data_IF_220293287048
#
_entry.id   IF_220293287048
#
_cell.length_a   1.000
_cell.length_b   1.000
_cell.length_c   1.000
_cell.angle_alpha   90.00
_cell.angle_beta   90.00
_cell.angle_gamma   90.00
#
_symmetry.space_group_name_H-M   'P 1'
#
loop_
_entity.id
_entity.type
_entity.pdbx_description
1 polymer ?
#
# COMPACT_ATOMS: atom_id res chain seq x y z
N UNK A 1 7.35 -2.48 13.41
CA UNK A 1 6.27 -1.63 12.78
C UNK A 1 7.31 -0.93 11.70
N UNK A 2 6.78 -0.67 10.41
CA UNK A 2 7.07 0.11 9.22
C UNK A 2 6.59 1.30 9.23
N UNK A 3 7.49 2.35 9.08
CA UNK A 3 7.39 3.68 8.93
C UNK A 3 6.38 4.35 7.94
N UNK A 4 5.64 4.13 7.60
CA UNK A 4 4.69 5.27 6.63
C UNK A 4 4.39 7.05 5.97
N UNK A 5 4.91 7.11 7.81
CA UNK A 5 4.90 8.55 7.41
C UNK A 5 6.20 8.50 8.59
N UNK A 6 6.79 10.39 8.77
CA UNK A 6 7.56 10.51 10.17
C UNK A 6 7.02 10.42 11.35
N UNK A 7 5.34 10.31 11.38
CA UNK A 7 4.95 10.27 12.82
C UNK A 7 4.45 8.90 12.69
N UNK A 8 3.78 7.74 11.55
CA UNK A 8 2.67 7.37 11.96
C UNK A 8 3.98 5.79 11.12
N UNK A 9 3.29 4.80 12.42
CA UNK A 9 3.94 3.76 11.91
C UNK A 9 3.18 2.26 11.46
N UNK A 10 2.91 1.73 10.50
CA UNK A 10 2.32 0.14 10.49
C UNK A 10 2.77 -0.69 11.73
N UNK A 11 1.42 -0.93 12.62
CA UNK A 11 2.26 -2.25 13.48
C UNK A 11 1.31 -3.10 13.10
N UNK A 12 1.58 -4.55 13.75
CA UNK A 12 1.02 -5.61 13.87
C UNK A 12 0.91 -6.08 15.49
N UNK A 13 -0.65 -6.38 15.36
CA UNK A 13 -1.07 -6.63 16.92
C UNK A 13 0.06 -8.29 17.46
N UNK A 14 -0.02 -8.02 18.61
CA UNK A 14 0.65 -9.28 19.15
C UNK A 14 -0.36 -10.37 19.44
N UNK A 15 -1.73 -10.24 19.31
CA UNK A 15 -2.33 -11.64 18.91
C UNK A 15 -2.69 -11.49 17.14
N UNK A 16 -2.48 -12.93 17.11
CA UNK A 16 -2.56 -13.06 15.71
C UNK A 16 -4.34 -12.99 15.37
N UNK A 17 -4.84 -13.38 15.93
CA UNK A 17 -6.15 -13.32 15.61
C UNK A 17 -6.99 -12.50 15.20
N UNK A 18 -6.28 -11.12 15.58
CA UNK A 18 -6.60 -9.35 15.53
C UNK A 18 -6.04 -9.16 14.05
N UNK A 19 -4.88 -10.00 13.12
CA UNK A 19 -4.19 -10.14 12.04
C UNK A 19 -4.83 -9.66 11.11
N UNK A 20 -4.92 -8.29 10.10
CA UNK A 20 -5.65 -7.77 9.15
C UNK A 20 -4.95 -7.22 8.09
N UNK A 21 -3.96 -8.24 8.07
CA UNK A 21 -3.18 -8.56 6.96
C UNK A 21 -3.60 -8.22 5.45
N UNK A 22 -3.09 -7.18 4.42
CA UNK A 22 -3.52 -7.03 3.03
C UNK A 22 -2.75 -7.56 2.16
N UNK A 23 -2.52 -8.05 1.42
CA UNK A 23 -1.67 -8.99 0.61
C UNK A 23 -1.47 -7.97 -0.85
N UNK A 24 -0.15 -7.91 -1.43
CA UNK A 24 0.19 -7.66 -2.84
C UNK A 24 -0.92 -7.87 -3.89
N UNK A 25 -1.09 -7.21 -4.47
CA UNK A 25 -1.51 -7.25 -6.34
C UNK A 25 -0.38 -5.92 -6.75
N UNK A 26 0.16 -6.20 -8.40
CA UNK A 26 0.36 -5.61 -9.29
C UNK A 26 -1.29 -4.77 -10.20
N UNK A 27 -2.19 -6.24 -9.57
CA UNK A 27 -3.50 -4.92 -10.69
C UNK A 27 -4.40 -4.95 -9.18
N UNK A 28 -4.30 -4.39 -8.28
CA UNK A 28 -4.59 -4.23 -6.58
C UNK A 28 -6.06 -3.44 -6.78
N UNK A 29 -7.13 -4.06 -6.44
CA UNK A 29 -8.58 -3.68 -6.20
C UNK A 29 -8.73 -2.39 -5.30
N UNK A 30 -7.86 -2.23 -4.06
CA UNK A 30 -7.89 -1.45 -3.13
C UNK A 30 -6.72 -0.43 -3.32
N UNK A 31 -6.84 0.68 -2.76
CA UNK A 31 -6.09 2.12 -2.39
C UNK A 31 -5.73 2.82 -1.48
N UNK A 32 -4.86 3.60 -1.19
CA UNK A 32 -5.02 4.48 0.30
C UNK A 32 -5.39 6.27 -0.55
N UNK A 33 -6.17 6.63 0.46
CA UNK A 33 -6.70 7.37 0.53
C UNK A 33 -6.51 8.34 2.09
N UNK A 34 -5.19 8.97 1.72
CA UNK A 34 -5.24 8.78 3.32
C UNK A 34 -4.14 7.93 4.05
N UNK A 35 -5.04 7.54 5.08
CA UNK A 35 -4.59 6.21 5.97
C UNK A 35 -5.84 5.60 5.73
N UNK A 36 -7.02 5.56 5.00
CA UNK A 36 -8.14 4.95 4.65
C UNK A 36 -8.12 3.97 3.26
N UNK A 37 -8.64 2.74 3.49
CA UNK A 37 -8.16 1.70 2.57
C UNK A 37 -10.21 1.99 1.07
N UNK A 38 -9.58 2.24 0.51
CA UNK A 38 -11.02 2.65 -0.49
C UNK A 38 -10.65 1.39 -1.70
N UNK A 39 -12.20 1.56 -2.09
CA UNK A 39 -12.11 0.35 -3.08
C UNK A 39 -11.96 1.34 -4.95
N UNK A 40 -11.47 0.94 -5.68
CA UNK A 40 -10.82 1.59 -6.81
C UNK A 40 -11.82 1.14 -8.02
N UNK A 41 -12.33 -0.13 -7.60
CA UNK A 41 -13.45 -0.84 -8.90
C UNK A 41 -14.51 -1.50 -7.71
N UNK A 42 -15.18 -1.71 -8.67
CA UNK A 42 -16.20 -3.16 -8.01
C UNK A 42 -15.85 -4.07 -7.91
N UNK A 43 -15.79 -4.69 -6.18
CA UNK A 43 -15.27 -5.69 -5.59
C UNK A 43 -15.75 -6.72 -5.74
N UNK A 44 -15.63 -8.02 -6.13
CA UNK A 44 -16.90 -9.36 -6.14
C UNK A 44 -16.78 -9.76 -4.93
N UNK A 45 -17.92 -10.03 -4.10
CA UNK A 45 -18.18 -11.49 -3.38
C UNK A 45 -17.11 -12.58 -3.31
N UNK A 46 -16.10 -12.69 -1.99
CA UNK A 46 -15.29 -13.49 -1.87
C UNK A 46 -13.62 -13.36 -2.69
N UNK A 47 -13.81 -12.42 -3.46
CA UNK A 47 -12.40 -11.19 -4.04
C UNK A 47 -11.48 -10.91 -3.02
N UNK A 48 -10.20 -11.46 -3.18
CA UNK A 48 -9.61 -10.88 -1.91
C UNK A 48 -9.45 -9.31 -2.31
N UNK A 49 -8.77 -8.98 -1.14
CA UNK A 49 -8.92 -7.35 -1.09
C UNK A 49 -7.56 -7.25 -0.93
N UNK A 50 -6.81 -6.49 -2.30
CA UNK A 50 -5.46 -6.61 -2.43
C UNK A 50 -4.82 -4.92 -2.46
N UNK A 51 -3.60 -4.13 -2.02
CA UNK A 51 -3.03 -3.30 -2.28
C UNK A 51 -1.80 -3.12 -3.10
N UNK A 52 -1.32 -2.29 -4.10
CA UNK A 52 -0.04 -2.15 -4.67
C UNK A 52 0.84 -1.55 -3.52
N UNK A 53 1.49 -2.06 -2.98
CA UNK A 53 2.80 -1.57 -2.02
C UNK A 53 3.83 -0.47 -2.77
N UNK A 54 3.70 -0.98 -3.94
CA UNK A 54 4.72 0.45 -4.63
C UNK A 54 4.00 2.11 -4.78
N UNK A 55 2.87 1.99 -4.53
CA UNK A 55 1.64 2.92 -4.61
C UNK A 55 1.80 4.08 -3.17
N UNK A 56 2.74 3.22 -2.28
CA UNK A 56 2.30 4.18 -0.57
C UNK A 56 3.48 3.36 0.21
N UNK A 57 4.57 2.79 -0.13
CA UNK A 57 5.89 2.24 0.42
C UNK A 57 6.91 3.46 -0.60
N UNK A 58 7.78 3.77 0.15
CA UNK A 58 8.85 4.31 -0.15
C UNK A 58 10.26 3.79 -0.44
N UNK A 59 11.39 4.32 -1.23
CA UNK A 59 12.48 3.57 -0.91
C UNK A 59 13.19 2.85 0.29
N UNK A 60 12.78 2.75 1.56
CA UNK A 60 12.83 2.51 2.75
C UNK A 60 12.87 1.06 2.47
N UNK A 61 11.37 0.84 1.50
CA UNK A 61 11.02 -0.98 1.52
C UNK A 61 11.73 -1.41 0.71
N UNK A 62 12.28 -2.86 2.04
CA UNK A 62 13.03 -4.50 0.98
C UNK A 62 12.05 -4.34 -0.07
N UNK A 63 12.94 -4.24 -1.30
CA UNK A 63 12.05 -5.01 -2.33
C UNK A 63 11.80 -6.74 -2.42
N UNK A 64 11.11 -7.11 -2.75
CA UNK A 64 10.53 -8.65 -3.11
C UNK A 64 9.87 -9.21 -4.50
N UNK A 65 10.36 -9.92 -5.02
CA UNK A 65 9.72 -10.84 -5.66
C UNK A 65 8.38 -11.06 -5.87
N UNK A 66 8.02 -10.41 -6.99
CA UNK A 66 5.95 -10.68 -6.58
C UNK A 66 5.63 -12.11 -7.03
N UNK A 67 4.68 -12.98 -6.65
CA UNK A 67 3.77 -13.45 -7.21
C UNK A 67 2.45 -13.80 -7.29
N UNK A 68 2.23 -12.37 -7.25
CA UNK A 68 0.35 -12.09 -7.40
C UNK A 68 -0.79 -12.40 -8.55
N UNK A 69 -0.08 -13.60 -9.08
CA UNK A 69 -0.99 -13.92 -10.13
C UNK A 69 -1.56 -12.96 -11.21
N UNK A 70 -1.55 -11.99 -11.36
CA UNK A 70 -1.87 -10.90 -12.43
C UNK A 70 -0.73 -11.11 -13.53
N UNK A 71 -2.13 -11.07 -14.65
CA UNK A 71 -1.07 -10.91 -16.05
C UNK A 71 -0.46 -9.43 -16.15
N UNK A 72 -0.74 -8.53 -14.89
CA UNK A 72 0.11 -7.02 -15.13
C UNK A 72 1.08 -7.16 -14.30
N UNK A 73 1.79 -8.76 -13.38
CA UNK A 73 2.45 -8.33 -12.48
C UNK A 73 3.89 -8.32 -13.10
N UNK A 74 4.80 -7.03 -12.29
CA UNK A 74 5.58 -6.50 -12.38
C UNK A 74 7.01 -7.28 -12.32
N UNK A 75 7.10 -8.99 -11.71
CA UNK A 75 7.85 -9.83 -11.12
C UNK A 75 8.53 -9.02 -9.56
N UNK A 76 9.32 -7.85 -10.16
CA UNK A 76 10.03 -6.80 -8.91
C UNK A 76 9.24 -5.78 -8.34
N UNK A 77 8.99 -6.08 -6.96
CA UNK A 77 8.45 -4.87 -6.44
C UNK A 77 9.75 -4.25 -5.77
N UNK A 78 9.30 -2.81 -5.68
CA UNK A 78 9.92 -1.89 -4.81
C UNK A 78 9.62 -0.56 -4.16
N UNK A 79 9.99 -0.01 -3.58
CA UNK A 79 9.70 1.07 -3.35
C UNK A 79 9.81 2.49 -3.96
N UNK A 80 9.35 3.36 -4.03
CA UNK A 80 9.20 4.60 -4.79
C UNK A 80 9.98 5.68 -4.24
N UNK A 81 10.62 6.58 -4.71
CA UNK A 81 11.58 7.40 -4.35
C UNK A 81 10.75 8.77 -3.70
N UNK A 82 10.42 9.35 -2.64
CA UNK A 82 10.04 10.10 -1.81
C UNK A 82 8.17 10.11 -1.61
N UNK A 83 8.54 8.57 -1.56
CA UNK A 83 6.65 8.08 -1.49
C UNK A 83 5.95 8.04 -0.26
N UNK A 84 6.57 8.09 1.09
CA UNK A 84 5.57 8.75 2.23
C UNK A 84 4.67 8.95 1.98
N UNK A 85 3.85 9.04 3.10
CA UNK A 85 2.32 9.66 3.13
C UNK A 85 2.68 10.78 3.79
N UNK A 86 3.93 11.33 4.43
CA UNK A 86 4.40 12.57 4.74
C UNK A 86 4.26 13.62 3.75
N UNK A 87 5.09 12.97 2.48
CA UNK A 87 5.42 13.77 1.72
C UNK A 87 4.37 13.74 0.69
N UNK A 88 3.06 12.35 0.05
CA UNK A 88 2.33 12.62 -1.05
C UNK A 88 1.22 13.59 -0.08
N UNK A 89 0.71 13.85 1.35
CA UNK A 89 0.22 14.84 1.92
C UNK A 89 0.32 16.33 1.32
N UNK A 90 1.45 16.44 2.03
CA UNK A 90 2.47 17.44 1.36
C UNK A 90 1.97 18.16 0.01
N UNK A 91 2.60 17.50 -0.33
CA UNK A 91 2.04 17.87 -2.39
C UNK A 91 1.00 18.05 -2.55
N UNK A 92 -0.04 16.96 -2.35
CA UNK A 92 -1.65 17.53 -2.16
C UNK A 92 -2.07 18.83 -1.75
N UNK A 93 -1.98 19.22 -0.51
CA UNK A 93 -1.54 20.11 0.10
C UNK A 93 -1.86 21.42 -0.89
N UNK A 94 0.02 21.81 -1.31
CA UNK A 94 0.22 22.99 -2.13
C UNK A 94 -0.44 22.41 -3.69
N UNK A 95 -0.75 21.47 -3.98
CA UNK A 95 -1.54 21.30 -5.44
C UNK A 95 -3.03 22.05 -5.28
N UNK A 96 -3.83 21.91 -4.22
CA UNK A 96 -5.10 22.57 -3.74
C UNK A 96 -4.94 24.16 -4.21
N UNK A 97 -4.11 24.61 -3.96
CA UNK A 97 -4.19 25.84 -3.63
C UNK A 97 -3.50 26.34 -5.61
#
# INVERSE_FOLDING_TARGET
GYAVSEEVFILWDDDPSEWAPQNHSCDANTGLDGLNVIALRPINRNEELTLDYSQFLDESMEPFQCQCGSPKCRGLVKGVLNNSVTSREQLLYFQKQ
#
